data_IF_909104419484
#
_entry.id   IF_909104419484
#
_cell.length_a   1.000
_cell.length_b   1.000
_cell.length_c   1.000
_cell.angle_alpha   90.00
_cell.angle_beta   90.00
_cell.angle_gamma   90.00
#
_symmetry.space_group_name_H-M   'P 1'
#
loop_
_entity.id
_entity.type
_entity.pdbx_description
1 polymer ?
#
# COMPACT_ATOMS: atom_id res chain seq x y z
N UNK A 1 -17.29 -32.71 -27.82
CA UNK A 1 -18.03 -31.14 -26.73
C UNK A 1 -16.96 -31.48 -24.97
N UNK A 2 -17.34 -32.56 -24.83
CA UNK A 2 -17.10 -33.06 -23.23
C UNK A 2 -15.32 -32.38 -22.75
N UNK A 3 -14.09 -32.71 -23.71
CA UNK A 3 -13.46 -32.97 -23.54
C UNK A 3 -13.22 -31.78 -24.21
N UNK A 4 -13.23 -30.70 -24.73
CA UNK A 4 -12.76 -29.89 -25.31
C UNK A 4 -13.35 -28.39 -24.52
N UNK A 5 -14.34 -29.05 -23.69
CA UNK A 5 -14.83 -27.95 -22.44
C UNK A 5 -13.86 -28.34 -21.35
N UNK A 6 -13.37 -29.21 -21.09
CA UNK A 6 -12.47 -29.91 -19.87
C UNK A 6 -11.10 -29.02 -20.16
N UNK A 7 -10.48 -28.91 -20.96
CA UNK A 7 -9.29 -28.27 -21.62
C UNK A 7 -9.70 -27.05 -21.41
N UNK A 8 -10.72 -26.56 -22.13
CA UNK A 8 -10.86 -24.81 -22.21
C UNK A 8 -11.07 -24.46 -20.09
N UNK A 9 -11.87 -25.56 -19.52
CA UNK A 9 -11.74 -24.87 -18.04
C UNK A 9 -10.40 -24.87 -17.31
N UNK A 10 -9.15 -26.11 -17.85
CA UNK A 10 -8.27 -25.97 -16.99
C UNK A 10 -6.78 -24.61 -17.58
N UNK A 11 -7.23 -23.79 -19.12
CA UNK A 11 -6.32 -23.19 -19.39
C UNK A 11 -6.75 -21.83 -18.68
N UNK A 12 -8.61 -21.41 -18.15
CA UNK A 12 -8.71 -20.56 -17.66
C UNK A 12 -8.31 -20.75 -16.20
N UNK A 13 -8.33 -22.09 -15.31
CA UNK A 13 -7.72 -22.45 -14.23
C UNK A 13 -6.48 -21.87 -14.13
N UNK A 14 -5.23 -22.42 -15.59
CA UNK A 14 -3.98 -21.70 -15.49
C UNK A 14 -3.36 -19.99 -15.42
N UNK A 15 -4.76 -19.61 -16.15
CA UNK A 15 -4.71 -18.28 -16.43
C UNK A 15 -4.99 -17.24 -15.06
N UNK A 16 -5.71 -18.16 -14.26
CA UNK A 16 -5.51 -17.28 -12.82
C UNK A 16 -4.41 -17.29 -11.92
N UNK A 17 -3.70 -18.43 -12.35
CA UNK A 17 -2.34 -18.52 -11.68
C UNK A 17 -0.92 -17.78 -11.66
N UNK A 18 -1.43 -17.05 -12.60
CA UNK A 18 -0.32 -15.94 -13.13
C UNK A 18 0.05 -14.43 -11.76
N UNK A 19 -1.16 -14.92 -11.27
CA UNK A 19 -1.32 -13.83 -10.02
C UNK A 19 -0.72 -13.59 -8.48
N UNK A 20 0.40 -13.91 -8.77
CA UNK A 20 1.78 -12.74 -7.72
C UNK A 20 2.19 -12.15 -8.63
N UNK A 21 1.48 -11.08 -8.80
CA UNK A 21 2.66 -9.44 -9.88
C UNK A 21 3.11 -9.17 -8.70
N UNK A 22 4.60 -9.50 -8.08
CA UNK A 22 5.99 -8.73 -7.84
C UNK A 22 6.55 -8.47 -9.22
N UNK A 23 6.76 -7.08 -9.14
CA UNK A 23 6.73 -5.96 -10.72
C UNK A 23 8.39 -5.95 -9.47
N UNK A 24 9.52 -5.86 -10.64
CA UNK A 24 10.79 -4.90 -10.60
C UNK A 24 10.95 -3.55 -11.01
N UNK A 25 9.70 -3.51 -11.83
CA UNK A 25 9.30 -1.86 -12.29
C UNK A 25 8.69 -0.96 -11.52
N UNK A 26 8.44 0.34 -10.83
CA UNK A 26 7.84 1.14 -10.18
C UNK A 26 6.52 0.68 -10.85
N UNK A 27 5.47 0.86 -9.70
CA UNK A 27 4.39 0.65 -9.69
C UNK A 27 3.44 2.06 -9.52
N UNK A 28 3.84 2.96 -8.97
CA UNK A 28 3.59 4.10 -8.41
C UNK A 28 3.80 5.65 -10.21
N UNK A 29 2.97 6.13 -10.27
CA UNK A 29 3.38 7.12 -11.57
C UNK A 29 4.64 8.13 -10.90
N UNK A 30 4.70 8.51 -9.54
CA UNK A 30 5.61 9.54 -9.53
C UNK A 30 7.20 8.81 -9.23
N UNK A 31 7.58 7.58 -9.71
CA UNK A 31 8.60 7.06 -9.75
C UNK A 31 8.68 6.28 -11.40
N UNK A 32 9.65 6.98 -11.72
CA UNK A 32 10.51 6.03 -12.70
C UNK A 32 11.75 5.97 -12.71
N UNK A 33 12.75 5.13 -13.86
CA UNK A 33 14.15 4.60 -13.47
C UNK A 33 14.69 5.32 -13.92
N UNK A 34 14.31 6.20 -14.26
CA UNK A 34 15.26 7.62 -14.51
C UNK A 34 15.66 8.32 -13.42
N UNK A 35 14.32 8.74 -12.49
CA UNK A 35 14.40 9.38 -11.30
C UNK A 35 15.19 8.59 -10.17
N UNK A 36 15.12 7.87 -10.48
CA UNK A 36 15.75 6.49 -9.11
C UNK A 36 17.41 6.68 -9.42
N UNK A 37 18.04 6.60 -10.54
CA UNK A 37 19.52 6.84 -10.92
C UNK A 37 20.14 5.25 -11.24
N UNK A 38 21.23 5.23 -11.54
CA UNK A 38 21.88 3.88 -11.92
C UNK A 38 21.82 2.89 -10.49
N UNK A 39 21.69 1.81 -10.53
CA UNK A 39 21.94 0.97 -9.14
C UNK A 39 20.44 1.13 -8.37
N UNK A 40 19.27 1.52 -8.54
CA UNK A 40 18.49 1.23 -8.02
C UNK A 40 17.34 0.13 -7.61
N UNK A 41 16.97 -0.16 -7.05
CA UNK A 41 16.04 -1.56 -6.75
C UNK A 41 14.69 -1.02 -6.50
N UNK A 42 14.09 -1.81 -7.35
CA UNK A 42 12.23 -1.66 -7.06
C UNK A 42 11.58 -2.99 -6.79
N UNK A 43 10.87 -2.94 -6.09
CA UNK A 43 9.94 -4.05 -5.79
C UNK A 43 8.91 -3.74 -5.41
N UNK A 44 7.32 -3.97 -6.35
CA UNK A 44 6.19 -3.35 -6.32
C UNK A 44 5.52 -4.56 -6.41
N UNK A 45 4.39 -4.64 -5.74
CA UNK A 45 3.75 -5.67 -5.06
C UNK A 45 1.94 -5.36 -5.43
N UNK A 46 1.41 -6.20 -6.33
CA UNK A 46 -0.33 -5.53 -6.03
C UNK A 46 -1.06 -7.11 -6.06
N UNK A 47 -1.35 -7.18 -4.55
CA UNK A 47 -2.29 -8.61 -4.17
C UNK A 47 -3.75 -8.05 -4.37
N UNK A 48 -3.95 -9.47 -5.29
CA UNK A 48 -5.59 -9.23 -5.30
C UNK A 48 -6.32 -9.55 -3.59
N UNK A 49 -7.03 -8.68 -3.81
CA UNK A 49 -7.57 -7.96 -2.26
C UNK A 49 -8.32 -9.40 -1.74
N UNK A 50 -8.89 -10.40 -2.83
CA UNK A 50 -10.02 -11.38 -1.75
C UNK A 50 -8.84 -12.48 -1.50
N UNK A 51 -7.42 -12.60 -1.75
CA UNK A 51 -6.22 -13.26 -1.10
C UNK A 51 -5.60 -12.77 0.19
N UNK A 52 -5.63 -10.81 0.07
CA UNK A 52 -5.04 -10.16 1.28
C UNK A 52 -5.86 -10.08 2.13
N UNK A 53 -7.50 -9.37 2.11
CA UNK A 53 -8.33 -9.14 2.94
C UNK A 53 -8.85 -10.37 4.43
N UNK A 54 -8.97 -11.97 3.66
CA UNK A 54 -8.65 -12.84 4.88
C UNK A 54 -7.63 -12.78 5.68
N UNK A 55 -6.41 -12.75 4.75
CA UNK A 55 -4.99 -12.77 6.04
C UNK A 55 -5.48 -11.74 6.77
N UNK A 56 -4.96 -10.29 6.05
CA UNK A 56 -4.93 -9.33 7.41
C UNK A 56 -6.20 -9.45 8.52
N UNK A 57 -7.52 -10.16 7.87
CA UNK A 57 -9.07 -10.08 9.34
C UNK A 57 -8.52 -10.84 10.43
N UNK A 58 -7.54 -11.97 10.17
CA UNK A 58 -7.09 -13.03 10.33
C UNK A 58 -5.86 -12.60 11.60
N UNK A 59 -4.79 -12.13 10.99
CA UNK A 59 -3.71 -11.41 11.80
C UNK A 59 -4.06 -10.63 13.04
N UNK A 60 -5.32 -9.45 12.33
CA UNK A 60 -5.53 -8.46 13.50
C UNK A 60 -6.74 -9.36 14.66
N UNK A 61 -7.32 -10.07 14.23
CA UNK A 61 -8.07 -10.87 15.18
C UNK A 61 -7.39 -11.79 15.98
N UNK A 62 -5.87 -12.48 15.65
CA UNK A 62 -4.84 -12.92 16.38
C UNK A 62 -4.09 -11.80 17.45
N UNK A 63 -4.08 -10.77 16.71
CA UNK A 63 -3.54 -9.85 17.54
C UNK A 63 -4.66 -9.36 18.78
N UNK A 64 -5.92 -9.64 18.68
CA UNK A 64 -6.79 -8.98 19.49
C UNK A 64 -7.59 -7.58 19.27
N UNK A 65 -7.48 -7.04 18.14
CA UNK A 65 -7.86 -6.12 17.36
C UNK A 65 -9.52 -6.43 17.79
N UNK A 66 -10.73 -5.12 18.10
CA UNK A 66 -11.74 -4.67 17.88
C UNK A 66 -12.67 -4.86 16.81
N UNK A 67 -13.51 -5.86 16.70
CA UNK A 67 -14.86 -6.11 15.27
C UNK A 67 -14.65 -4.84 14.21
N UNK A 68 -14.77 -3.51 14.89
CA UNK A 68 -14.71 -2.27 14.51
C UNK A 68 -13.18 -1.92 13.60
N UNK A 69 -12.44 -2.41 14.24
CA UNK A 69 -11.03 -2.44 13.29
C UNK A 69 -10.93 -3.04 12.57
N UNK A 70 -11.52 -4.46 12.56
CA UNK A 70 -11.51 -5.90 11.31
C UNK A 70 -12.39 -5.29 10.32
N UNK A 71 -13.63 -4.67 10.89
CA UNK A 71 -14.55 -3.97 9.63
C UNK A 71 -13.89 -2.94 9.06
N UNK A 72 -12.77 -2.17 8.95
CA UNK A 72 -12.19 -1.16 8.01
C UNK A 72 -11.43 -1.96 7.25
N UNK A 73 -10.84 -3.21 7.19
CA UNK A 73 -10.17 -4.27 6.36
C UNK A 73 -11.31 -4.17 4.90
N UNK A 74 -13.09 -4.03 5.55
CA UNK A 74 -13.86 -4.22 4.58
C UNK A 74 -13.59 -2.91 3.14
N UNK A 75 -13.45 -1.98 3.90
CA UNK A 75 -13.86 -0.49 3.44
C UNK A 75 -12.30 -0.53 2.29
N UNK A 76 -11.18 -1.32 2.66
CA UNK A 76 -10.04 -1.05 1.51
C UNK A 76 -10.80 -1.76 -0.01
N UNK A 77 -10.32 -1.13 -0.72
CA UNK A 77 -10.44 -1.72 -2.70
C UNK A 77 -9.02 -2.09 -2.99
N UNK A 78 -8.07 -1.55 -2.63
CA UNK A 78 -6.93 -1.91 -3.32
C UNK A 78 -5.64 -1.71 -2.38
N UNK A 79 -4.48 -2.77 -2.12
CA UNK A 79 -3.88 -1.64 -1.46
C UNK A 79 -2.12 -2.14 -2.83
N UNK A 80 -1.58 -1.48 -2.69
CA UNK A 80 -0.14 -1.38 -3.73
C UNK A 80 1.14 -0.94 -2.84
N UNK A 81 2.17 -2.04 -2.87
CA UNK A 81 3.22 -1.62 -2.31
C UNK A 81 4.54 -1.56 -2.66
N UNK A 82 5.05 -0.42 -2.82
CA UNK A 82 6.08 -0.50 -3.56
C UNK A 82 7.52 -0.16 -2.62
N UNK A 83 8.44 -0.80 -2.73
CA UNK A 83 9.79 -0.80 -1.78
C UNK A 83 11.18 -0.27 -3.10
N UNK A 84 11.54 0.77 -2.38
CA UNK A 84 12.38 1.26 -3.49
C UNK A 84 14.03 1.39 -2.53
N UNK A 85 14.81 1.03 -3.19
CA UNK A 85 16.25 1.79 -2.76
C UNK A 85 17.01 2.27 -3.70
N UNK A 86 17.39 3.77 -3.33
CA UNK A 86 18.25 4.39 -4.43
C UNK A 86 18.85 5.35 -3.59
N UNK A 87 19.89 5.06 -3.07
CA UNK A 87 20.75 6.03 -2.19
C UNK A 87 20.92 6.96 -2.90
N UNK A 88 21.02 7.70 -4.40
CA UNK A 88 21.64 8.36 -5.29
C UNK A 88 20.31 9.16 -5.59
N UNK A 89 18.81 8.72 -5.49
CA UNK A 89 17.97 8.99 -6.21
C UNK A 89 17.52 10.68 -5.57
N UNK A 90 16.77 11.50 -6.37
CA UNK A 90 16.45 12.55 -6.41
C UNK A 90 14.80 13.12 -6.54
N UNK A 91 14.07 12.19 -6.09
CA UNK A 91 12.42 12.31 -6.63
C UNK A 91 11.67 13.01 -6.10
N UNK A 92 12.13 13.88 -5.46
CA UNK A 92 11.26 14.33 -3.66
C UNK A 92 10.80 15.64 -4.63
N UNK A 93 10.97 16.36 -5.54
CA UNK A 93 10.44 17.83 -6.92
C UNK A 93 9.70 16.91 -7.12
N UNK A 94 9.75 15.20 -7.81
CA UNK A 94 8.68 14.87 -8.29
C UNK A 94 7.70 14.73 -7.79
N UNK A 95 8.15 13.81 -6.69
CA UNK A 95 6.52 13.31 -5.62
C UNK A 95 6.49 14.24 -4.91
N UNK A 96 6.69 15.89 -4.86
CA UNK A 96 6.32 16.95 -4.28
C UNK A 96 5.15 17.62 -5.57
N UNK A 97 5.87 17.33 -6.60
CA UNK A 97 4.58 17.75 -7.99
C UNK A 97 3.51 16.65 -7.87
N UNK A 98 3.63 15.26 -8.15
CA UNK A 98 2.74 14.36 -7.70
C UNK A 98 1.87 14.69 -7.23
N UNK A 99 2.35 15.05 -5.93
CA UNK A 99 0.88 15.31 -4.45
C UNK A 99 0.25 16.43 -5.01
N UNK A 100 1.14 17.49 -5.25
CA UNK A 100 0.02 19.08 -6.05
C UNK A 100 -0.61 18.61 -6.80
N UNK A 101 0.17 17.91 -8.19
CA UNK A 101 -1.09 17.70 -9.46
C UNK A 101 -2.52 16.60 -8.93
N UNK A 102 -2.10 16.40 -7.86
CA UNK A 102 -2.92 14.60 -7.81
C UNK A 102 -4.01 14.80 -6.84
N UNK A 103 -3.76 16.61 -6.47
CA UNK A 103 -4.40 16.89 -4.83
C UNK A 103 -4.23 16.31 -3.31
N UNK A 104 -3.06 15.83 -3.28
CA UNK A 104 -3.01 15.17 -2.44
C UNK A 104 -2.45 15.82 -0.65
N UNK A 105 -3.59 16.33 0.17
CA UNK A 105 -3.23 16.40 1.13
C UNK A 105 -2.56 15.84 2.48
N UNK A 106 -1.77 16.61 3.11
CA UNK A 106 -0.81 16.08 4.44
C UNK A 106 -2.11 15.91 4.99
N UNK A 107 -1.87 14.68 5.61
CA UNK A 107 -2.99 14.07 6.77
C UNK A 107 -2.12 14.00 8.03
N UNK A 108 -1.03 13.47 8.05
CA UNK A 108 -0.04 12.57 9.68
C UNK A 108 1.42 12.81 8.65
N UNK A 109 1.90 13.24 10.14
CA UNK A 109 3.90 12.96 10.18
C UNK A 109 4.14 12.29 11.40
N UNK A 110 4.16 10.82 11.34
CA UNK A 110 4.66 10.34 12.73
C UNK A 110 6.20 9.86 12.91
N UNK A 111 6.58 9.57 14.39
CA UNK A 111 8.12 9.01 14.08
C UNK A 111 8.16 8.06 14.60
N UNK A 112 8.21 6.37 14.15
CA UNK A 112 8.08 5.57 14.91
C UNK A 112 8.88 4.56 14.68
N UNK A 113 10.06 4.25 15.98
CA UNK A 113 11.11 3.46 15.59
C UNK A 113 12.70 4.22 14.99
N UNK A 114 12.52 5.38 15.22
CA UNK A 114 13.81 6.33 14.52
C UNK A 114 12.90 6.45 12.86
N UNK A 115 12.29 5.30 12.59
CA UNK A 115 11.47 5.88 11.08
C UNK A 115 10.38 6.51 10.78
N UNK A 116 10.78 7.53 9.90
CA UNK A 116 9.20 8.75 9.33
C UNK A 116 8.62 8.23 8.92
N UNK A 117 6.83 8.49 8.96
CA UNK A 117 6.26 7.72 8.43
C UNK A 117 5.22 9.24 8.04
N UNK A 118 5.37 9.35 6.47
CA UNK A 118 4.18 9.88 6.03
C UNK A 118 2.98 9.83 5.30
N UNK A 119 2.26 10.54 5.78
CA UNK A 119 0.26 9.94 5.59
C UNK A 119 0.03 11.31 5.06
N UNK A 120 -0.23 10.77 3.47
CA UNK A 120 -1.24 11.80 2.60
C UNK A 120 -2.37 11.18 2.12
N UNK A 121 -3.69 12.07 1.79
CA UNK A 121 -4.99 11.73 1.35
C UNK A 121 -5.43 12.27 0.32
N UNK A 122 -6.23 11.65 -0.76
CA UNK A 122 -7.29 12.25 -1.53
C UNK A 122 -8.70 12.29 -0.88
N UNK A 123 -9.04 13.19 -1.02
CA UNK A 123 -10.67 13.18 -0.10
C UNK A 123 -11.61 14.24 -1.42
N UNK A 124 -12.85 13.09 -1.17
CA UNK A 124 -13.77 13.53 -2.59
C UNK A 124 -14.90 13.62 -1.47
N UNK A 125 -15.45 14.98 -0.57
CA UNK A 125 -15.92 15.59 -0.11
C UNK A 125 -16.30 14.95 1.52
N UNK A 126 -16.81 14.51 2.17
CA UNK A 126 -16.37 14.11 3.85
C UNK A 126 -15.79 12.64 3.51
N UNK A 127 -15.28 11.77 2.31
CA UNK A 127 -14.61 10.79 2.05
C UNK A 127 -13.00 11.05 1.85
N UNK A 128 -12.64 9.95 2.56
CA UNK A 128 -11.49 9.61 1.77
C UNK A 128 -11.41 8.55 0.81
N UNK A 129 -11.06 8.69 -0.28
CA UNK A 129 -10.50 7.26 -1.28
C UNK A 129 -9.79 6.50 -1.29
N UNK A 130 -8.53 7.38 -1.19
CA UNK A 130 -6.84 7.56 -1.45
C UNK A 130 -6.03 7.76 -0.03
N UNK A 131 -5.25 6.63 0.23
CA UNK A 131 -3.98 7.36 0.89
C UNK A 131 -2.83 6.49 0.15
N UNK A 132 -2.03 7.86 0.56
CA UNK A 132 -0.29 6.79 0.32
C UNK A 132 0.14 7.34 1.38
N UNK A 133 1.01 6.23 2.43
CA UNK A 133 1.54 5.83 2.95
C UNK A 133 3.24 6.01 2.87
N UNK A 134 4.04 6.76 3.14
CA UNK A 134 5.43 6.96 3.05
C UNK A 134 6.14 6.59 4.16
N UNK A 135 6.80 5.08 4.33
CA UNK A 135 7.82 4.90 5.33
C UNK A 135 9.10 5.22 4.60
N UNK A 136 9.99 5.35 5.70
CA UNK A 136 11.68 5.71 5.51
C UNK A 136 12.38 3.94 6.03
N UNK A 137 13.06 3.78 5.37
CA UNK A 137 13.41 2.15 5.70
C UNK A 137 14.82 2.50 6.32
N UNK A 138 15.22 1.54 6.73
CA UNK A 138 16.66 1.30 7.81
C UNK A 138 18.05 1.33 6.79
N UNK A 139 17.49 1.21 5.31
CA UNK A 139 18.99 1.72 5.08
C UNK A 139 19.10 2.49 4.17
N UNK A 140 20.03 2.74 3.89
CA UNK A 140 20.79 4.40 2.64
C UNK A 140 19.73 4.28 1.91
N UNK A 141 19.12 5.25 1.87
CA UNK A 141 17.83 5.43 0.36
C UNK A 141 16.50 4.57 0.52
N UNK A 142 16.39 3.87 1.16
CA UNK A 142 15.45 3.04 1.64
C UNK A 142 14.27 3.84 1.50
N UNK A 143 13.21 3.23 0.80
CA UNK A 143 11.91 3.85 1.09
C UNK A 143 10.58 2.83 0.36
N UNK A 144 9.51 2.84 1.84
CA UNK A 144 8.44 1.73 1.59
C UNK A 144 7.00 2.69 0.85
N UNK A 145 6.24 2.56 -0.06
CA UNK A 145 5.49 3.30 -0.63
C UNK A 145 4.25 2.42 -0.31
N UNK A 146 3.08 2.48 0.06
CA UNK A 146 1.47 2.09 0.32
C UNK A 146 1.04 2.74 -0.11
N UNK A 147 0.39 2.53 -1.37
CA UNK A 147 -1.09 3.15 -1.71
C UNK A 147 -2.23 2.11 -1.35
N UNK A 148 -3.45 2.60 -0.71
CA UNK A 148 -4.58 2.32 -0.08
C UNK A 148 -5.68 2.91 -0.71
N UNK A 149 -6.01 2.58 -1.41
CA UNK A 149 -7.57 2.69 -1.94
C UNK A 149 -9.01 2.23 -1.18
N UNK A 150 -9.77 3.14 -1.09
CA UNK A 150 -10.62 2.44 0.18
C UNK A 150 -12.23 3.46 -0.37
N UNK A 151 -12.86 3.49 0.74
CA UNK A 151 -13.95 4.46 1.31
C UNK A 151 -14.12 5.05 3.00
N UNK A 152 -13.15 5.91 3.51
CA UNK A 152 -12.82 5.89 4.70
C UNK A 152 -13.07 7.16 4.63
N UNK A 153 -13.95 7.20 6.47
CA UNK A 153 -14.26 8.44 6.96
C UNK A 153 -12.57 8.82 7.86
N UNK A 154 -13.28 10.28 8.18
CA UNK A 154 -12.01 11.12 9.14
C UNK A 154 -11.59 9.83 10.33
N UNK A 155 -12.74 9.45 11.33
CA UNK A 155 -12.85 8.74 12.23
C UNK A 155 -12.07 6.93 12.13
N UNK A 156 -12.30 6.92 10.97
CA UNK A 156 -12.01 5.55 10.03
C UNK A 156 -10.05 5.88 10.34
N UNK A 157 -9.55 6.31 9.96
CA UNK A 157 -8.32 6.99 10.12
C UNK A 157 -7.97 6.77 11.30
N UNK A 158 -8.34 8.06 11.94
CA UNK A 158 -7.97 8.39 13.68
C UNK A 158 -7.96 6.78 14.09
N UNK A 159 -9.09 5.80 14.03
CA UNK A 159 -8.69 4.26 14.38
C UNK A 159 -7.94 3.73 14.14
N UNK A 160 -7.24 3.72 13.00
CA UNK A 160 -5.92 3.20 12.17
C UNK A 160 -4.99 3.90 12.92
N UNK A 161 -4.69 5.00 12.90
CA UNK A 161 -3.17 5.76 13.36
C UNK A 161 -3.75 5.25 15.06
N UNK A 162 -4.69 5.34 15.60
CA UNK A 162 -4.83 4.96 17.11
C UNK A 162 -4.21 3.57 17.23
N UNK A 163 -4.68 2.80 16.76
CA UNK A 163 -4.02 0.71 16.20
C UNK A 163 -2.91 0.90 16.27
N UNK A 164 -2.29 1.58 15.64
CA UNK A 164 -0.53 1.51 15.27
C UNK A 164 0.64 1.83 15.91
N UNK A 165 -0.38 3.01 16.90
CA UNK A 165 0.17 3.90 18.18
C UNK A 165 0.07 2.83 19.47
N UNK A 166 -1.06 2.40 19.65
CA UNK A 166 -0.93 1.69 20.41
C UNK A 166 -0.53 0.09 20.49
N UNK A 167 -0.13 -0.60 19.60
CA UNK A 167 0.64 -1.70 19.37
C UNK A 167 2.36 -1.45 19.59
N UNK A 168 2.52 -0.52 20.42
CA UNK A 168 3.88 0.05 20.42
C UNK A 168 3.73 0.41 22.44
N UNK A 169 2.80 0.04 22.36
CA UNK A 169 2.29 0.08 23.97
C UNK A 169 2.61 -1.22 24.99
N UNK A 170 2.86 -2.21 24.09
CA UNK A 170 2.82 -3.59 23.93
C UNK A 170 4.17 -4.17 24.87
N UNK A 171 5.40 -3.33 23.62
CA UNK A 171 6.47 -3.93 23.38
C UNK A 171 7.58 -3.76 24.31
#
# INVERSE_FOLDING_TARGET
>A
MKTFSKISALFVLLAFLQSCIVSSSPNMEFLDRESLGKGAQVTAVNPPMFLVKPFIKKALREDGESEEVIALIKKVKKVRVMTVIAPNANYQERLNRFFAENKYEEWMTLNSEGQKVNIRAITNGDQINKLLIAVDGDKNGEKVFVDVRGNFTPEDISNIVNMASKSKSIN
#
